data_IF_649604104644
#
_entry.id   IF_649604104644
#
_cell.length_a   1.000
_cell.length_b   1.000
_cell.length_c   1.000
_cell.angle_alpha   90.00
_cell.angle_beta   90.00
_cell.angle_gamma   90.00
#
_symmetry.space_group_name_H-M   'P 1'
#
loop_
_entity.id
_entity.type
_entity.pdbx_description
1 polymer ?
#
# COMPACT_ATOMS: atom_id res chain seq x y z
N UNK A 1 -19.40 -14.96 12.21
CA UNK A 1 -17.62 -14.61 11.30
C UNK A 1 -17.86 -13.80 10.14
N UNK A 2 -18.63 -14.52 9.24
CA UNK A 2 -18.48 -12.95 7.97
C UNK A 2 -19.21 -11.50 7.99
N UNK A 3 -19.96 -11.99 8.87
CA UNK A 3 -21.41 -10.21 9.18
C UNK A 3 -20.56 -9.56 10.08
N UNK A 4 -20.13 -9.63 10.95
CA UNK A 4 -19.04 -9.13 11.98
C UNK A 4 -17.86 -8.43 10.79
N UNK A 5 -17.12 -9.59 9.96
CA UNK A 5 -16.03 -9.02 9.56
C UNK A 5 -16.30 -7.57 8.26
N UNK A 6 -17.45 -8.01 7.52
CA UNK A 6 -17.90 -6.92 6.83
C UNK A 6 -18.56 -5.72 7.46
N UNK A 7 -19.02 -5.35 8.89
CA UNK A 7 -19.23 -4.90 9.53
C UNK A 7 -18.26 -3.79 10.33
N UNK A 8 -17.04 -4.52 10.49
CA UNK A 8 -15.70 -4.32 10.94
C UNK A 8 -15.16 -3.30 9.82
N UNK A 9 -15.16 -3.79 8.50
CA UNK A 9 -14.76 -3.57 7.43
C UNK A 9 -15.02 -2.04 7.20
N UNK A 10 -16.49 -2.09 6.99
CA UNK A 10 -17.81 -0.89 7.27
C UNK A 10 -17.31 -0.03 8.02
N UNK A 11 -17.13 -0.21 9.17
CA UNK A 11 -16.84 0.62 10.53
C UNK A 11 -15.46 1.18 10.38
N UNK A 12 -14.48 0.31 9.91
CA UNK A 12 -13.05 0.94 9.47
C UNK A 12 -13.30 2.45 8.14
N UNK A 13 -13.68 2.10 7.31
CA UNK A 13 -14.04 2.70 6.13
C UNK A 13 -14.34 4.17 6.66
N UNK A 14 -15.71 3.80 7.69
CA UNK A 14 -16.37 4.66 7.83
C UNK A 14 -15.47 6.05 8.53
N UNK A 15 -15.01 5.70 10.13
CA UNK A 15 -13.71 5.60 10.72
C UNK A 15 -12.79 6.72 9.77
N UNK A 16 -12.41 6.30 8.76
CA UNK A 16 -11.34 6.47 7.61
C UNK A 16 -11.91 7.88 7.11
N UNK A 17 -12.87 7.25 6.56
CA UNK A 17 -13.65 8.86 6.13
C UNK A 17 -14.00 9.78 7.06
N UNK A 18 -14.65 9.46 8.62
CA UNK A 18 -14.77 10.87 8.99
C UNK A 18 -13.23 11.15 9.21
N UNK A 19 -12.59 10.59 9.53
CA UNK A 19 -10.72 11.55 9.73
C UNK A 19 -10.81 12.39 8.77
N UNK A 20 -10.86 12.07 7.61
CA UNK A 20 -10.79 12.93 5.98
C UNK A 20 -11.41 13.98 6.24
N UNK A 21 -12.83 13.81 6.45
CA UNK A 21 -13.57 15.14 7.27
C UNK A 21 -13.32 15.97 7.97
N UNK A 22 -12.70 15.63 9.17
CA UNK A 22 -12.85 16.20 10.37
C UNK A 22 -11.59 16.31 11.53
N UNK A 23 -10.42 15.58 10.73
CA UNK A 23 -9.14 15.50 11.78
C UNK A 23 -8.08 15.53 11.18
N UNK A 24 -7.00 16.37 10.83
CA UNK A 24 -5.82 16.35 10.23
C UNK A 24 -4.57 15.82 11.56
N UNK A 25 -5.03 15.98 12.28
CA UNK A 25 -3.98 15.31 13.71
C UNK A 25 -4.25 14.07 14.33
N UNK A 26 -5.37 12.97 13.88
CA UNK A 26 -6.24 12.08 15.05
C UNK A 26 -6.10 10.66 14.18
N UNK A 27 -5.40 10.59 13.46
CA UNK A 27 -5.60 9.39 11.99
C UNK A 27 -4.82 7.93 13.22
N UNK A 28 -4.04 8.60 14.03
CA UNK A 28 -3.34 7.64 14.94
C UNK A 28 -4.27 7.49 16.15
N UNK A 29 -5.05 7.88 16.68
CA UNK A 29 -6.13 8.04 17.87
C UNK A 29 -7.26 7.39 17.31
N UNK A 30 -7.54 7.53 16.18
CA UNK A 30 -8.79 6.67 15.99
C UNK A 30 -8.29 4.81 15.22
N UNK A 31 -7.41 4.94 14.95
CA UNK A 31 -6.26 3.49 14.38
C UNK A 31 -6.28 3.30 16.02
N UNK A 32 -5.66 3.60 17.50
CA UNK A 32 -5.29 3.30 17.92
C UNK A 32 -7.04 3.04 18.85
N UNK A 33 -8.03 3.45 18.65
CA UNK A 33 -9.57 3.26 19.40
C UNK A 33 -10.24 1.97 18.51
N UNK A 34 -9.90 2.41 17.47
CA UNK A 34 -10.73 0.93 16.65
C UNK A 34 -9.95 -0.33 17.07
N UNK A 35 -8.30 -0.24 17.30
CA UNK A 35 -7.75 -1.59 17.71
C UNK A 35 -7.91 -1.89 19.18
N UNK A 36 -8.22 -1.19 20.19
CA UNK A 36 -8.68 -1.08 21.59
C UNK A 36 -10.37 -1.70 21.44
N UNK A 37 -11.07 -1.38 20.38
CA UNK A 37 -12.45 -2.10 20.48
C UNK A 37 -12.43 -3.31 20.30
N UNK A 38 -11.71 -3.72 19.11
CA UNK A 38 -11.50 -5.06 18.52
C UNK A 38 -10.77 -5.73 19.59
N UNK A 39 -9.83 -5.85 20.49
CA UNK A 39 -9.20 -6.11 21.79
C UNK A 39 -10.50 -6.49 22.47
N UNK A 40 -11.36 -5.70 22.63
CA UNK A 40 -12.02 -5.51 23.76
C UNK A 40 -13.44 -6.46 23.34
N UNK A 41 -13.58 -6.34 22.22
CA UNK A 41 -14.82 -7.28 21.71
C UNK A 41 -14.12 -8.71 21.62
N UNK A 42 -13.30 -8.71 21.43
CA UNK A 42 -12.43 -10.09 21.57
C UNK A 42 -12.23 -10.93 22.94
N UNK A 43 -12.26 -9.81 24.00
CA UNK A 43 -12.33 -10.51 25.55
C UNK A 43 -13.55 -10.71 25.99
N UNK A 44 -14.60 -10.04 25.27
CA UNK A 44 -16.15 -10.17 25.61
C UNK A 44 -16.74 -11.55 24.95
N UNK A 45 -16.33 -11.72 23.77
CA UNK A 45 -16.76 -13.07 23.29
C UNK A 45 -16.01 -13.99 23.76
N UNK A 46 -14.82 -14.34 24.38
CA UNK A 46 -14.42 -15.49 24.79
C UNK A 46 -14.99 -16.43 25.28
N UNK A 47 -14.96 -17.72 24.31
CA UNK A 47 -13.76 -18.41 24.04
C UNK A 47 -14.47 -18.71 22.63
N UNK A 48 -15.56 -17.76 21.95
CA UNK A 48 -16.08 -18.21 20.59
C UNK A 48 -14.76 -17.64 20.03
N UNK A 49 -14.13 -16.66 20.41
CA UNK A 49 -13.07 -15.97 19.27
C UNK A 49 -11.87 -16.36 19.94
N UNK A 50 -11.38 -17.12 19.58
CA UNK A 50 -9.76 -17.15 19.97
C UNK A 50 -8.56 -16.29 19.26
N UNK A 51 -7.30 -16.46 19.77
CA UNK A 51 -5.80 -15.41 19.73
C UNK A 51 -5.91 -15.74 18.27
N UNK A 52 -6.19 -17.06 17.63
CA UNK A 52 -5.56 -16.64 16.27
C UNK A 52 -6.84 -15.71 15.12
N UNK A 53 -8.20 -15.41 16.01
CA UNK A 53 -8.87 -14.61 15.08
C UNK A 53 -8.75 -13.43 15.11
N UNK A 54 -8.52 -13.36 16.33
CA UNK A 54 -8.20 -11.71 17.01
C UNK A 54 -6.75 -10.85 16.36
N UNK A 55 -5.69 -11.95 15.83
CA UNK A 55 -4.43 -11.49 15.07
C UNK A 55 -4.91 -11.71 13.48
N UNK A 56 -5.86 -11.98 13.05
CA UNK A 56 -6.12 -11.98 11.80
C UNK A 56 -7.14 -10.56 11.40
N UNK A 57 -7.66 -10.44 12.67
CA UNK A 57 -8.78 -8.90 12.86
C UNK A 57 -7.81 -7.52 12.66
N UNK A 58 -6.60 -7.69 13.92
CA UNK A 58 -5.74 -6.79 13.50
C UNK A 58 -4.68 -6.83 12.27
N UNK A 59 -4.74 -8.01 12.03
CA UNK A 59 -3.53 -7.51 10.47
C UNK A 59 -4.77 -6.95 9.43
N UNK A 60 -5.85 -7.29 9.51
CA UNK A 60 -7.15 -6.88 8.40
C UNK A 60 -7.03 -5.50 8.66
N UNK A 61 -7.04 -5.19 9.81
CA UNK A 61 -7.18 -3.62 10.60
C UNK A 61 -5.89 -2.62 9.78
N UNK A 62 -4.95 -3.01 9.92
CA UNK A 62 -3.33 -2.65 9.40
C UNK A 62 -3.48 -2.60 7.82
N UNK A 63 -3.85 -3.62 7.31
CA UNK A 63 -3.57 -3.63 5.94
C UNK A 63 -4.60 -2.86 5.06
N UNK A 64 -5.77 -3.03 5.86
CA UNK A 64 -7.08 -2.45 4.95
C UNK A 64 -7.56 -0.75 5.32
N UNK A 65 -6.80 -1.07 6.45
CA UNK A 65 -7.26 0.39 6.94
C UNK A 65 -6.35 1.43 7.20
N UNK A 66 -5.39 0.86 8.30
CA UNK A 66 -3.84 1.84 8.70
C UNK A 66 -3.16 2.02 7.36
N UNK A 67 -2.94 1.40 6.53
CA UNK A 67 -2.08 1.56 4.96
C UNK A 67 -3.03 2.14 4.56
N UNK A 68 -3.85 2.27 3.67
CA UNK A 68 -4.58 2.99 2.73
C UNK A 68 -4.59 4.26 3.26
N UNK A 69 -5.08 5.04 4.78
CA UNK A 69 -5.38 5.88 5.40
C UNK A 69 -4.23 7.04 5.09
N UNK A 70 -2.87 6.60 4.95
CA UNK A 70 -1.85 7.23 4.51
C UNK A 70 -1.79 8.08 3.12
N UNK A 71 -2.87 7.41 1.68
CA UNK A 71 -3.30 7.92 1.18
C UNK A 71 -4.16 9.34 1.07
N UNK A 72 -4.63 9.24 2.22
CA UNK A 72 -5.98 10.50 2.43
C UNK A 72 -4.49 11.88 2.98
N UNK A 73 -3.99 10.70 3.96
CA UNK A 73 -3.01 12.00 4.87
C UNK A 73 -1.72 12.45 3.76
N UNK A 74 -1.17 11.34 2.58
CA UNK A 74 -0.46 12.31 2.10
C UNK A 74 -1.31 13.16 1.11
N UNK A 75 -2.22 13.13 0.68
CA UNK A 75 -3.23 14.02 0.14
C UNK A 75 -3.51 15.61 0.87
N UNK A 76 -3.31 15.00 2.17
CA UNK A 76 -3.36 16.16 3.20
C UNK A 76 -2.55 17.29 3.55
N UNK A 77 -1.17 16.65 2.74
CA UNK A 77 0.11 17.39 2.92
C UNK A 77 0.13 18.84 1.86
N UNK A 78 1.44 19.75 2.16
CA UNK A 78 1.10 21.14 1.26
C UNK A 78 1.63 20.46 -0.12
N UNK A 79 0.66 21.02 -0.78
CA UNK A 79 0.74 19.87 -2.87
C UNK A 79 0.70 18.79 -2.43
N UNK A 80 -0.06 18.34 -1.62
CA UNK A 80 -0.07 16.84 -1.75
C UNK A 80 -1.15 16.18 -2.42
N UNK A 81 -1.91 16.86 -3.55
CA UNK A 81 -2.35 16.30 -4.82
C UNK A 81 -1.14 16.02 -5.82
N UNK A 82 -0.28 16.87 -5.37
CA UNK A 82 0.53 16.35 -6.75
C UNK A 82 1.20 15.41 -6.52
N UNK A 83 2.02 15.84 -5.21
CA UNK A 83 2.89 14.34 -4.39
C UNK A 83 2.08 12.89 -4.79
N UNK A 84 0.54 12.94 -4.38
CA UNK A 84 -0.22 11.65 -4.26
C UNK A 84 -0.12 11.21 -5.94
N UNK A 85 -1.17 12.53 -7.41
CA UNK A 85 -0.37 12.08 -8.24
C UNK A 85 0.70 11.22 -8.90
N UNK A 86 1.79 11.94 -8.41
CA UNK A 86 3.39 12.12 -8.72
C UNK A 86 3.54 10.46 -8.18
N UNK A 87 3.18 9.83 -7.14
CA UNK A 87 3.10 8.59 -6.54
C UNK A 87 2.65 7.96 -7.31
N UNK A 88 1.25 7.91 -7.81
CA UNK A 88 0.20 7.12 -8.61
C UNK A 88 1.52 6.88 -9.78
N UNK A 89 1.45 7.84 -10.65
CA UNK A 89 2.79 7.76 -11.82
C UNK A 89 3.58 6.80 -11.46
N UNK A 90 4.58 7.07 -10.62
CA UNK A 90 5.86 5.87 -10.49
C UNK A 90 5.44 4.84 -10.18
N UNK A 91 4.20 4.18 -9.53
CA UNK A 91 4.10 3.42 -9.22
C UNK A 91 3.91 2.25 -10.42
N UNK A 92 3.06 3.10 -11.34
CA UNK A 92 2.35 2.61 -12.53
C UNK A 92 3.67 2.42 -13.68
N UNK A 93 4.94 3.67 -13.19
CA UNK A 93 6.06 2.92 -14.11
C UNK A 93 6.60 2.15 -14.02
N UNK A 94 7.18 1.77 -12.58
CA UNK A 94 8.31 0.50 -11.91
C UNK A 94 7.66 -0.77 -12.35
N UNK A 95 5.79 -1.11 -12.27
CA UNK A 95 5.31 -2.13 -12.59
C UNK A 95 5.50 -2.33 -14.50
N UNK A 96 5.19 -1.22 -15.07
CA UNK A 96 5.78 -1.50 -16.33
C UNK A 96 7.16 -1.46 -16.72
N UNK A 97 7.96 -0.54 -16.01
CA UNK A 97 9.30 -1.22 -15.92
C UNK A 97 10.02 -2.46 -15.68
N UNK A 98 9.51 -3.23 -14.33
CA UNK A 98 9.58 -4.19 -14.02
C UNK A 98 9.00 -5.56 -15.18
N UNK A 99 7.78 -5.37 -15.42
CA UNK A 99 7.49 -6.43 -16.93
C UNK A 99 8.42 -6.20 -18.01
N UNK A 100 8.48 -5.39 -18.61
CA UNK A 100 9.42 -4.86 -19.69
C UNK A 100 11.04 -5.42 -20.08
N UNK A 101 11.46 -5.16 -18.55
CA UNK A 101 12.80 -5.21 -18.18
C UNK A 101 12.64 -6.99 -17.45
N UNK A 102 11.93 -7.38 -17.50
CA UNK A 102 11.68 -8.66 -17.25
C UNK A 102 11.41 -9.78 -17.94
N UNK A 103 10.63 -9.33 -19.29
CA UNK A 103 10.45 -9.96 -20.25
C UNK A 103 11.57 -10.12 -20.85
N UNK A 104 12.44 -8.96 -21.20
CA UNK A 104 13.37 -8.74 -22.31
C UNK A 104 15.02 -9.25 -21.79
N UNK A 105 15.15 -9.20 -20.68
CA UNK A 105 16.65 -9.87 -19.72
C UNK A 105 15.99 -10.48 -18.52
N UNK A 106 15.02 -11.01 -17.87
CA UNK A 106 14.69 -11.75 -16.96
C UNK A 106 15.42 -13.47 -17.16
N UNK A 107 16.09 -13.57 -16.16
CA UNK A 107 16.81 -14.80 -16.19
C UNK A 107 16.57 -15.29 -14.79
N UNK A 108 17.00 -14.77 -13.85
CA UNK A 108 16.70 -15.03 -12.36
C UNK A 108 15.39 -14.75 -11.91
N UNK A 109 14.69 -15.79 -11.45
CA UNK A 109 13.26 -15.35 -10.24
C UNK A 109 13.40 -14.87 -9.11
N UNK A 110 12.98 -14.07 -8.99
CA UNK A 110 12.52 -13.33 -7.66
C UNK A 110 12.48 -14.57 -6.47
N UNK A 111 10.59 -14.61 -6.68
CA UNK A 111 9.87 -15.29 -5.78
C UNK A 111 9.27 -16.74 -6.60
N UNK A 112 9.39 -17.62 -6.72
CA UNK A 112 8.96 -18.81 -7.93
C UNK A 112 7.90 -19.21 -6.95
N UNK A 113 7.94 -18.83 -5.73
CA UNK A 113 6.21 -19.85 -5.07
C UNK A 113 5.28 -18.99 -5.17
N UNK A 114 5.65 -17.46 -5.15
CA UNK A 114 4.09 -16.77 -4.71
C UNK A 114 3.71 -16.34 -6.27
N UNK A 115 4.97 -15.59 -7.46
CA UNK A 115 5.06 -14.90 -8.39
C UNK A 115 6.18 -15.53 -9.32
N UNK A 116 5.51 -16.72 -9.67
CA UNK A 116 6.38 -17.34 -10.77
C UNK A 116 7.13 -16.57 -12.01
N UNK A 117 6.55 -15.42 -12.56
CA UNK A 117 6.91 -14.46 -13.52
C UNK A 117 7.68 -13.43 -13.20
N UNK A 118 7.47 -12.99 -11.72
CA UNK A 118 8.92 -12.29 -11.30
C UNK A 118 10.24 -12.35 -11.81
N UNK A 119 10.91 -11.51 -12.28
CA UNK A 119 12.46 -11.96 -11.88
C UNK A 119 13.38 -10.63 -11.52
N UNK A 120 14.47 -10.56 -11.09
CA UNK A 120 15.41 -9.46 -10.62
C UNK A 120 15.96 -9.02 -11.07
N UNK A 121 15.95 -8.89 -12.54
CA UNK A 121 15.98 -8.34 -13.54
C UNK A 121 14.72 -7.29 -14.23
N UNK A 122 13.79 -7.58 -13.77
CA UNK A 122 12.64 -7.04 -14.26
C UNK A 122 12.84 -6.07 -12.73
N UNK A 123 12.82 -6.24 -11.30
CA UNK A 123 12.83 -5.55 -10.42
C UNK A 123 13.75 -4.24 -10.63
N UNK A 124 15.30 -4.57 -10.83
CA UNK A 124 16.07 -3.79 -10.84
C UNK A 124 15.48 -2.50 -12.10
N UNK A 125 14.76 -3.11 -13.29
CA UNK A 125 14.55 -2.06 -14.13
C UNK A 125 13.56 -1.29 -13.79
N UNK A 126 12.33 -2.01 -13.07
CA UNK A 126 11.49 -1.18 -12.51
C UNK A 126 11.90 0.13 -11.89
N UNK A 127 12.97 -0.24 -10.71
CA UNK A 127 13.40 0.33 -9.88
C UNK A 127 14.50 1.97 -10.19
N UNK A 128 15.05 1.71 -11.59
CA UNK A 128 16.10 2.42 -12.48
C UNK A 128 14.57 3.20 -13.24
N UNK A 129 13.73 2.59 -13.54
CA UNK A 129 12.92 3.57 -14.20
C UNK A 129 11.98 4.43 -13.53
N UNK A 130 11.88 3.81 -12.48
CA UNK A 130 10.95 4.79 -11.43
C UNK A 130 11.86 6.03 -11.01
N UNK A 131 13.09 5.71 -10.58
CA UNK A 131 14.15 6.71 -10.21
C UNK A 131 14.13 7.71 -11.40
N UNK A 132 14.55 7.54 -12.49
CA UNK A 132 14.26 8.46 -14.17
C UNK A 132 12.18 9.36 -13.93
N UNK A 133 11.72 8.45 -13.26
CA UNK A 133 10.39 9.01 -13.60
C UNK A 133 10.26 10.13 -12.65
N UNK A 134 10.70 9.63 -10.99
CA UNK A 134 11.11 11.33 -9.94
C UNK A 134 11.61 11.77 -10.85
N UNK A 135 12.78 11.76 -10.99
CA UNK A 135 13.48 12.94 -11.95
C UNK A 135 12.88 13.62 -13.12
N UNK A 136 12.24 12.94 -13.41
CA UNK A 136 11.52 13.66 -14.57
C UNK A 136 10.30 14.61 -14.41
N UNK A 137 10.01 13.97 -13.62
CA UNK A 137 8.85 14.39 -12.22
C UNK A 137 8.74 15.82 -11.92
N UNK A 138 10.29 15.67 -11.43
CA UNK A 138 10.47 17.08 -10.22
C UNK A 138 10.82 18.00 -11.54
N UNK A 139 10.93 17.47 -12.82
CA UNK A 139 11.22 19.45 -13.47
C UNK A 139 9.55 19.91 -13.73
N UNK A 140 8.61 19.36 -13.29
CA UNK A 140 7.17 19.59 -13.23
C UNK A 140 6.88 20.19 -12.37
N UNK A 141 7.09 19.58 -11.26
CA UNK A 141 6.58 19.59 -9.93
C UNK A 141 7.56 18.71 -9.11
N UNK A 142 8.16 20.15 -8.20
CA UNK A 142 9.04 20.43 -7.58
C UNK A 142 8.56 19.25 -6.00
N UNK A 143 8.66 18.26 -6.28
CA UNK A 143 8.45 17.21 -5.17
C UNK A 143 9.60 17.25 -3.86
N UNK A 144 10.45 17.57 -4.19
CA UNK A 144 11.75 17.32 -3.46
C UNK A 144 13.09 18.66 -3.27
N UNK A 145 13.66 18.89 -2.14
CA UNK A 145 14.90 19.91 -2.18
C UNK A 145 15.46 19.99 -2.87
N UNK A 146 16.14 18.52 -3.14
CA UNK A 146 17.77 18.59 -3.53
C UNK A 146 17.25 17.13 -4.45
N UNK A 147 18.47 16.99 -5.70
CA UNK A 147 18.18 15.67 -6.39
C UNK A 147 18.74 14.29 -5.71
N UNK A 148 19.54 14.37 -4.79
CA UNK A 148 19.54 13.07 -4.08
C UNK A 148 18.36 12.36 -3.29
N UNK A 149 17.08 13.70 -2.40
CA UNK A 149 15.87 13.66 -2.18
C UNK A 149 15.25 12.86 -3.25
N UNK A 150 14.84 13.58 -4.10
CA UNK A 150 14.29 12.99 -5.76
C UNK A 150 15.05 11.93 -5.77
N UNK A 151 15.19 11.06 -6.28
CA UNK A 151 16.38 9.54 -6.27
C UNK A 151 15.50 8.90 -4.93
N UNK A 152 15.81 9.42 -4.13
CA UNK A 152 15.03 8.68 -2.40
C UNK A 152 13.96 8.40 -3.01
N UNK A 153 13.15 9.31 -2.98
CA UNK A 153 11.55 9.10 -3.35
C UNK A 153 11.49 8.66 -4.53
N UNK A 154 12.30 8.13 -5.40
CA UNK A 154 11.92 7.17 -6.67
C UNK A 154 12.43 5.68 -6.12
N UNK A 155 13.24 5.66 -5.40
CA UNK A 155 14.17 4.27 -4.18
C UNK A 155 12.61 4.15 -3.69
N UNK A 156 12.23 4.76 -2.37
CA UNK A 156 11.41 4.13 -1.69
C UNK A 156 10.14 3.91 -2.30
N UNK A 157 9.66 4.59 -3.13
CA UNK A 157 8.15 4.34 -3.82
C UNK A 157 8.36 3.16 -4.52
N UNK A 158 9.95 2.76 -5.47
CA UNK A 158 10.12 1.35 -6.40
C UNK A 158 10.35 0.38 -4.75
N UNK A 159 10.62 0.55 -4.10
CA UNK A 159 11.13 -0.58 -3.11
C UNK A 159 9.22 -0.79 -2.36
N UNK A 160 8.65 0.19 -2.27
CA UNK A 160 7.39 -0.54 -1.74
C UNK A 160 6.41 -1.04 -2.75
N UNK A 161 6.61 -0.61 -3.72
CA UNK A 161 5.66 -1.24 -5.05
C UNK A 161 5.95 -2.85 -4.94
N UNK A 162 7.50 -3.36 -5.00
CA UNK A 162 7.62 -4.40 -5.67
C UNK A 162 7.30 -4.83 -4.41
N UNK A 163 7.42 -4.82 -3.36
CA UNK A 163 7.19 -5.78 -1.55
C UNK A 163 6.02 -5.23 -1.03
N UNK A 164 5.15 -4.03 -2.16
CA UNK A 164 3.27 -4.36 -1.65
C UNK A 164 2.95 -5.54 -2.81
N UNK A 165 3.14 -5.48 -4.24
CA UNK A 165 2.94 -6.88 -4.82
C UNK A 165 3.37 -7.94 -4.25
N UNK A 166 4.46 -8.35 -3.94
CA UNK A 166 5.05 -9.19 -3.25
C UNK A 166 4.03 -10.18 -2.30
N UNK A 167 3.50 -9.26 -1.07
CA UNK A 167 3.26 -8.85 -0.08
C UNK A 167 1.72 -9.86 -0.21
N UNK A 168 0.87 -9.14 -1.06
CA UNK A 168 -0.21 -9.30 -1.83
C UNK A 168 -0.72 -10.76 -2.23
N UNK A 169 0.55 -11.11 -3.35
CA UNK A 169 0.71 -12.40 -3.67
C UNK A 169 1.15 -13.63 -3.09
N UNK A 170 1.67 -13.14 -1.59
CA UNK A 170 1.85 -14.27 -0.44
C UNK A 170 0.61 -14.11 0.04
N UNK A 171 0.12 -13.15 0.57
CA UNK A 171 -1.53 -13.01 0.90
C UNK A 171 -2.72 -13.88 0.17
N UNK A 172 -2.20 -13.98 -0.77
CA UNK A 172 -3.37 -14.50 -2.02
C UNK A 172 -2.95 -16.21 -2.00
N UNK A 173 -1.34 -16.63 -1.71
CA UNK A 173 -1.23 -18.40 -1.99
C UNK A 173 -1.71 -18.76 -0.72
N UNK A 174 -1.72 -18.01 0.34
CA UNK A 174 -1.45 -18.57 2.12
C UNK A 174 -3.14 -18.21 2.38
N UNK A 175 -3.73 -17.74 1.25
CA UNK A 175 -5.75 -18.39 1.45
C UNK A 175 -5.89 -18.89 0.15
N UNK A 176 -5.25 -19.95 -0.78
CA UNK A 176 -5.62 -20.70 -1.62
C UNK A 176 -6.09 -20.27 -2.99
N UNK A 177 -6.26 -18.93 -3.13
CA UNK A 177 -6.85 -17.99 -4.13
C UNK A 177 -5.54 -17.24 -5.03
N UNK A 178 -6.16 -17.13 -6.24
CA UNK A 178 -5.41 -16.61 -6.81
C UNK A 178 -5.46 -14.71 -7.25
N UNK A 179 -6.85 -14.33 -7.30
CA UNK A 179 -7.20 -12.90 -7.08
C UNK A 179 -8.30 -12.58 -6.16
N UNK A 180 -7.85 -11.12 -5.40
CA UNK A 180 -8.19 -11.12 -4.46
C UNK A 180 -9.78 -10.70 -4.53
N UNK A 181 -10.56 -11.04 -5.53
CA UNK A 181 -12.12 -10.85 -6.05
C UNK A 181 -12.48 -10.78 -7.41
N UNK A 182 -13.63 -10.81 -7.83
CA UNK A 182 -14.57 -10.72 -9.09
C UNK A 182 -15.29 -9.44 -9.17
N UNK A 183 -15.19 -8.44 -8.35
CA UNK A 183 -15.54 -6.75 -8.75
C UNK A 183 -15.33 -6.15 -9.71
N UNK A 184 -13.76 -6.07 -10.33
CA UNK A 184 -14.04 -5.85 -11.64
C UNK A 184 -13.43 -7.04 -12.69
N UNK A 185 -15.00 -7.01 -13.66
CA UNK A 185 -14.57 -7.83 -14.80
C UNK A 185 -13.23 -7.38 -15.28
N UNK A 186 -12.81 -8.91 -15.21
CA UNK A 186 -11.84 -8.95 -16.21
C UNK A 186 -10.11 -8.34 -15.37
N UNK A 187 -10.53 -8.05 -14.67
CA UNK A 187 -9.55 -7.26 -13.65
C UNK A 187 -9.03 -7.04 -12.50
N UNK A 188 -10.02 -8.66 -11.74
CA UNK A 188 -10.02 -9.07 -10.69
C UNK A 188 -10.60 -8.18 -9.23
N UNK A 189 -10.34 -8.03 -8.44
CA UNK A 189 -10.57 -7.63 -7.17
C UNK A 189 -10.12 -6.17 -6.75
N UNK A 190 -10.80 -5.53 -6.22
CA UNK A 190 -10.10 -3.85 -5.65
C UNK A 190 -8.92 -4.30 -5.27
N UNK A 191 -8.51 -5.03 -4.26
CA UNK A 191 -6.99 -4.98 -3.68
C UNK A 191 -6.23 -5.07 -4.40
N UNK A 192 -6.76 -6.28 -5.85
CA UNK A 192 -5.30 -6.53 -7.06
C UNK A 192 -4.95 -5.41 -7.41
N UNK A 193 -5.46 -4.24 -7.45
CA UNK A 193 -5.19 -2.53 -8.07
C UNK A 193 -4.17 -1.90 -6.86
N UNK A 194 -4.60 -2.45 -6.32
CA UNK A 194 -4.23 -1.05 -4.66
C UNK A 194 -2.70 -1.67 -4.25
N UNK A 195 -2.28 -2.92 -4.38
CA UNK A 195 -1.77 -3.63 -3.56
C UNK A 195 -0.02 -3.15 -3.35
N UNK A 196 0.33 -2.60 -4.60
CA UNK A 196 1.88 -1.90 -4.36
C UNK A 196 1.75 -0.64 -3.79
N UNK A 197 0.49 0.29 -3.88
CA UNK A 197 0.36 1.14 -2.95
C UNK A 197 0.12 1.54 -1.70
N UNK A 198 -0.86 0.48 -1.54
CA UNK A 198 -0.67 0.36 0.32
C UNK A 198 0.51 0.67 1.09
N UNK A 199 1.85 -0.18 0.63
CA UNK A 199 2.89 0.07 1.39
C UNK A 199 3.65 1.17 0.76
N UNK A 200 3.57 1.66 -0.26
CA UNK A 200 3.99 3.18 -0.81
C UNK A 200 3.40 4.23 0.25
N UNK A 201 2.23 4.14 0.30
CA UNK A 201 1.55 5.47 0.65
C UNK A 201 1.97 5.62 2.39
N UNK A 202 2.40 4.95 3.18
CA UNK A 202 2.86 5.22 4.64
C UNK A 202 4.34 5.95 4.38
N UNK A 203 4.94 5.30 3.06
CA UNK A 203 6.49 5.42 2.93
C UNK A 203 6.70 6.85 2.48
N UNK A 204 5.75 7.12 1.97
CA UNK A 204 6.20 8.43 1.10
C UNK A 204 5.33 9.48 1.94
N UNK A 205 4.19 8.79 2.78
CA UNK A 205 3.76 10.26 3.49
C UNK A 205 4.66 10.58 4.82
N UNK A 206 4.74 9.29 5.83
CA UNK A 206 6.04 10.29 6.36
C UNK A 206 7.74 10.73 5.59
N UNK A 207 7.97 10.23 4.88
CA UNK A 207 9.18 11.02 4.06
C UNK A 207 8.75 12.46 4.14
N UNK A 208 7.33 12.44 2.81
CA UNK A 208 7.40 14.15 2.45
C UNK A 208 7.03 14.91 3.94
N UNK A 209 6.50 14.21 5.03
CA UNK A 209 5.99 15.29 6.29
C UNK A 209 7.52 15.33 6.59
N UNK A 210 8.44 14.63 6.95
CA UNK A 210 9.30 15.21 7.31
C UNK A 210 10.51 15.75 6.57
N UNK A 211 10.34 16.03 5.49
CA UNK A 211 10.85 17.41 4.22
C UNK A 211 10.00 18.27 4.12
N UNK A 212 8.99 18.56 4.67
CA UNK A 212 8.12 19.82 4.77
C UNK A 212 8.02 20.46 6.42
N UNK A 213 8.67 19.82 7.45
CA UNK A 213 8.68 20.32 8.34
C UNK A 213 9.81 20.09 9.26
#
# INVERSE_FOLDING_TARGET
MQRMFMLFCFVNMLAAFACYTFVTQELGLIFALVNVLVMAETVFTYPKVGLSEMLYLAFINIYCTWLPLHMIALRLLDNGAWMLMSVFIMVWICDSGAYFSGRAFGRHKMAPHLSPKKTIEGAVGGVLLTIVSAVVIEQFLPLATSMLHTCLIGLLVAFGAIVGDLFESYLKRSFGVKDSGKILPGHGGFADRFDSFLLVAPLCFYYFSIMQG
#
